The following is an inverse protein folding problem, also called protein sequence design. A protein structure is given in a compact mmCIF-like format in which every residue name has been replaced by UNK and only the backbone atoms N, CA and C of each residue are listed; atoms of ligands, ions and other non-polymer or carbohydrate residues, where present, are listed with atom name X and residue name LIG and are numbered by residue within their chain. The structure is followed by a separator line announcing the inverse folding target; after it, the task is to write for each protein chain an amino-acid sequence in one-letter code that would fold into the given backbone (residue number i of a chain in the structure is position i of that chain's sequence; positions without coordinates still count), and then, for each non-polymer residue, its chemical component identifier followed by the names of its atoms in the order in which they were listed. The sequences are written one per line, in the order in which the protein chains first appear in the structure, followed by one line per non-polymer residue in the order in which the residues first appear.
data_IF_484847514055
#
_entry.id   IF_484847514055
#
_cell.length_a   1.000
_cell.length_b   1.000
_cell.length_c   1.000
_cell.angle_alpha   90.00
_cell.angle_beta   90.00
_cell.angle_gamma   90.00
#
_symmetry.space_group_name_H-M   'P 1'
#
loop_
_entity.id
_entity.type
_entity.pdbx_description
1 polymer ?
#
# COMPACT_ATOMS: atom_id res chain seq x y z
N UNK A 1 40.26 -41.53 -2.33
CA UNK A 1 39.92 -40.18 -3.09
C UNK A 1 40.03 -38.96 -2.32
N UNK A 2 40.63 -37.64 -2.23
CA UNK A 2 40.65 -36.49 -1.05
C UNK A 2 39.26 -35.82 -1.42
N UNK A 3 38.25 -35.34 -0.46
CA UNK A 3 37.46 -34.92 -0.09
C UNK A 3 37.74 -33.63 -0.67
N UNK A 4 36.95 -32.87 -1.46
CA UNK A 4 36.98 -31.73 -2.08
C UNK A 4 36.55 -30.88 -0.86
N UNK A 5 37.11 -29.67 -0.71
CA UNK A 5 36.89 -28.56 0.75
C UNK A 5 36.89 -27.61 0.05
N UNK A 6 35.92 -26.48 0.85
CA UNK A 6 35.80 -25.38 0.46
C UNK A 6 37.00 -24.11 1.41
N UNK A 7 37.59 -23.01 0.89
CA UNK A 7 38.68 -22.24 1.10
C UNK A 7 37.82 -21.47 2.01
N UNK A 8 38.02 -21.06 3.17
CA UNK A 8 37.69 -19.98 4.42
C UNK A 8 36.22 -20.46 4.19
N UNK A 9 35.20 -21.50 4.30
CA UNK A 9 33.84 -22.28 4.51
C UNK A 9 33.48 -21.16 5.67
N UNK A 10 34.14 -20.98 6.53
CA UNK A 10 33.33 -19.87 7.75
C UNK A 10 33.03 -18.49 6.97
N UNK A 11 33.69 -18.07 6.46
CA UNK A 11 33.46 -16.93 5.54
C UNK A 11 32.61 -17.12 4.61
N UNK A 12 32.20 -18.09 3.44
CA UNK A 12 31.54 -18.65 2.41
C UNK A 12 30.08 -18.69 2.72
N UNK A 13 30.26 -18.97 3.91
CA UNK A 13 28.66 -19.87 4.23
C UNK A 13 27.29 -18.68 4.28
N UNK A 14 27.87 -17.80 5.03
CA UNK A 14 27.06 -16.46 5.21
C UNK A 14 26.74 -15.97 3.39
N UNK A 15 27.61 -15.43 2.40
CA UNK A 15 27.53 -15.36 0.78
C UNK A 15 26.41 -16.12 0.91
N UNK A 16 26.68 -17.50 0.88
CA UNK A 16 25.75 -18.55 -0.24
C UNK A 16 24.75 -18.75 0.69
N UNK A 17 24.25 -18.42 1.78
CA UNK A 17 23.33 -18.11 2.67
C UNK A 17 22.14 -17.16 2.12
N UNK A 18 22.60 -16.00 1.81
CA UNK A 18 22.35 -14.57 1.16
C UNK A 18 21.70 -14.77 -0.54
N UNK A 19 23.02 -15.25 -0.79
CA UNK A 19 22.75 -15.69 -2.51
C UNK A 19 21.32 -16.69 -2.32
N UNK A 20 20.89 -18.16 -1.76
CA UNK A 20 20.12 -18.51 -1.52
C UNK A 20 18.52 -17.47 -1.28
N UNK A 21 18.69 -16.63 -0.33
CA UNK A 21 17.82 -15.61 -0.19
C UNK A 21 17.24 -14.70 -0.93
N UNK A 22 18.00 -14.62 -2.03
CA UNK A 22 18.42 -13.35 -3.17
C UNK A 22 16.88 -13.46 -3.80
N UNK A 23 16.76 -14.67 -4.39
CA UNK A 23 15.25 -14.43 -5.16
C UNK A 23 14.21 -15.29 -4.78
N UNK A 24 12.80 -15.25 -5.77
CA UNK A 24 11.81 -15.61 -5.19
C UNK A 24 11.59 -17.83 -5.35
N UNK A 25 12.55 -17.65 -6.12
CA UNK A 25 12.65 -19.20 -6.91
C UNK A 25 14.03 -19.50 -5.93
N UNK A 26 15.01 -18.76 -5.88
CA UNK A 26 16.02 -19.93 -5.03
C UNK A 26 15.83 -20.09 -3.36
N UNK A 27 14.77 -19.43 -3.10
CA UNK A 27 13.54 -19.27 -1.57
C UNK A 27 12.89 -20.76 -1.94
N UNK A 28 12.60 -21.05 -3.51
CA UNK A 28 11.35 -22.05 -3.25
C UNK A 28 11.86 -22.83 -3.13
N UNK A 29 13.20 -23.15 -4.29
CA UNK A 29 14.24 -24.65 -4.24
C UNK A 29 14.67 -24.73 -3.04
N UNK A 30 15.11 -23.70 -2.06
CA UNK A 30 15.88 -23.92 -0.36
C UNK A 30 14.68 -24.42 0.35
N UNK A 31 13.12 -24.24 0.25
CA UNK A 31 12.46 -24.89 0.93
C UNK A 31 11.60 -26.28 0.57
N UNK A 32 12.02 -26.39 -0.88
CA UNK A 32 11.84 -27.60 -1.77
C UNK A 32 12.61 -28.59 -0.81
N UNK A 33 14.15 -28.42 -0.97
CA UNK A 33 15.34 -29.02 -0.25
C UNK A 33 14.88 -29.26 1.54
N UNK A 34 14.37 -28.36 1.82
CA UNK A 34 14.20 -28.58 3.37
C UNK A 34 13.24 -29.74 3.47
N UNK A 35 12.05 -29.72 2.92
CA UNK A 35 11.16 -30.54 2.42
C UNK A 35 11.41 -32.23 2.10
N UNK A 36 12.58 -31.88 0.82
CA UNK A 36 12.91 -33.21 0.62
C UNK A 36 13.89 -34.12 2.32
N UNK A 37 14.37 -33.09 2.61
CA UNK A 37 15.18 -34.12 3.71
C UNK A 37 14.54 -34.39 4.83
N UNK A 38 13.29 -33.70 4.73
CA UNK A 38 11.95 -34.49 6.04
C UNK A 38 11.68 -35.53 5.38
N UNK A 39 11.33 -35.73 4.09
CA UNK A 39 11.16 -36.77 3.48
C UNK A 39 11.74 -37.95 3.72
N UNK A 40 12.96 -37.62 3.60
CA UNK A 40 14.07 -38.55 3.23
C UNK A 40 14.16 -39.08 5.25
N UNK A 41 13.85 -38.75 6.03
CA UNK A 41 13.41 -39.58 7.09
C UNK A 41 14.35 -38.23 8.46
N UNK A 42 14.97 -37.58 7.70
CA UNK A 42 15.28 -35.82 8.81
C UNK A 42 14.75 -35.56 9.82
N UNK A 43 14.93 -35.12 10.97
CA UNK A 43 13.78 -34.28 12.09
C UNK A 43 14.66 -32.66 11.21
N UNK A 44 13.18 -32.02 11.42
CA UNK A 44 13.02 -30.39 11.64
C UNK A 44 14.20 -29.88 11.97
N UNK A 45 14.08 -30.13 13.12
CA UNK A 45 15.79 -29.72 13.83
C UNK A 45 16.62 -29.95 13.48
N UNK A 46 17.18 -31.34 12.72
CA UNK A 46 18.55 -31.26 12.24
C UNK A 46 18.59 -30.79 10.72
N UNK A 47 17.58 -30.72 9.79
CA UNK A 47 17.60 -29.97 8.98
C UNK A 47 17.47 -28.47 8.93
N UNK A 48 16.74 -28.17 9.86
CA UNK A 48 17.50 -26.64 10.13
C UNK A 48 18.65 -26.22 10.37
N UNK A 49 19.18 -27.25 11.35
CA UNK A 49 20.80 -27.30 11.51
C UNK A 49 21.47 -27.48 10.46
N UNK A 50 21.49 -28.16 9.15
CA UNK A 50 21.83 -28.27 8.38
C UNK A 50 21.66 -27.21 7.12
N UNK A 51 20.44 -26.30 6.95
CA UNK A 51 20.55 -25.00 6.11
C UNK A 51 20.37 -24.05 6.67
N UNK A 52 21.03 -23.79 7.54
CA UNK A 52 20.90 -22.60 8.66
C UNK A 52 19.31 -21.66 8.72
N UNK A 53 18.61 -22.48 9.29
CA UNK A 53 17.12 -21.95 9.16
C UNK A 53 16.94 -22.18 10.96
N UNK A 54 15.76 -21.92 11.42
CA UNK A 54 14.99 -21.93 12.41
C UNK A 54 14.40 -22.76 12.56
N UNK A 55 14.20 -23.91 13.64
CA UNK A 55 13.63 -25.20 13.36
C UNK A 55 11.93 -24.93 13.10
N UNK A 56 11.39 -23.77 13.91
CA UNK A 56 10.12 -23.25 13.90
C UNK A 56 9.51 -22.92 12.48
N UNK A 57 10.64 -22.44 11.43
CA UNK A 57 10.71 -22.25 9.47
C UNK A 57 10.85 -23.64 9.13
N UNK A 58 11.37 -24.41 9.61
CA UNK A 58 11.23 -25.87 8.73
C UNK A 58 9.69 -26.23 8.95
N UNK A 59 9.40 -26.51 10.31
CA UNK A 59 8.40 -27.19 10.75
C UNK A 59 7.12 -26.14 10.25
N UNK A 60 7.12 -25.09 9.65
CA UNK A 60 5.78 -24.93 9.02
C UNK A 60 5.96 -24.76 7.44
N UNK A 61 7.36 -24.75 6.69
CA UNK A 61 7.52 -25.12 5.75
C UNK A 61 6.37 -26.85 5.22
N UNK A 62 6.94 -27.79 6.21
CA UNK A 62 6.05 -29.21 6.27
C UNK A 62 5.13 -29.14 6.24
N UNK A 63 4.31 -27.94 7.14
CA UNK A 63 3.06 -28.11 7.71
C UNK A 63 2.47 -27.56 6.51
N UNK A 64 2.54 -26.22 5.63
CA UNK A 64 2.39 -26.03 4.47
C UNK A 64 2.31 -27.17 3.18
N UNK A 65 3.57 -27.81 3.24
CA UNK A 65 3.26 -28.60 2.33
C UNK A 65 2.24 -30.14 2.24
N UNK A 66 2.11 -30.28 3.80
CA UNK A 66 0.95 -31.22 3.85
C UNK A 66 -0.53 -30.66 3.65
N UNK A 67 -0.69 -29.05 3.94
CA UNK A 67 -1.52 -28.60 2.97
C UNK A 67 -1.92 -28.51 2.60
N UNK A 68 -0.85 -27.32 1.55
CA UNK A 68 -1.00 -27.28 0.17
C UNK A 68 -0.67 -27.92 -0.90
N UNK A 69 1.04 -28.62 -0.78
CA UNK A 69 1.82 -29.36 -1.82
C UNK A 69 2.98 -28.39 -2.28
N UNK A 70 2.97 -28.64 -3.18
CA UNK A 70 4.12 -27.39 -3.56
C UNK A 70 3.72 -25.94 -4.03
N UNK A 71 2.54 -25.96 -3.86
CA UNK A 71 1.67 -24.54 -4.07
C UNK A 71 2.23 -23.83 -2.35
N UNK A 72 1.80 -24.26 -1.51
CA UNK A 72 2.27 -24.24 -0.06
C UNK A 72 3.69 -23.35 0.30
N UNK A 73 4.91 -24.38 -0.69
CA UNK A 73 6.40 -23.70 -0.82
C UNK A 73 6.26 -22.15 -1.41
N UNK A 74 5.78 -22.11 -2.66
CA UNK A 74 5.41 -20.97 -3.00
C UNK A 74 5.28 -19.81 -1.90
N UNK A 75 5.92 -18.63 -2.60
CA UNK A 75 5.77 -17.38 -1.52
C UNK A 75 4.56 -16.10 -2.18
N UNK A 76 3.96 -16.38 -1.38
CA UNK A 76 2.72 -15.72 -1.25
C UNK A 76 2.87 -14.43 -1.60
N UNK A 77 2.27 -13.50 -2.38
CA UNK A 77 2.22 -11.56 -2.75
C UNK A 77 2.07 -11.73 -0.91
N UNK A 78 2.49 -10.70 -0.34
CA UNK A 78 2.34 -10.03 1.20
C UNK A 78 1.76 -9.09 0.73
N UNK A 79 0.10 -9.55 1.35
CA UNK A 79 -0.71 -8.18 1.08
C UNK A 79 -0.50 -7.37 2.49
N UNK A 80 0.16 -5.65 1.62
CA UNK A 80 0.57 -4.55 2.55
C UNK A 80 -0.73 -4.72 3.69
N UNK A 81 -0.62 -3.40 4.57
CA UNK A 81 -1.54 -3.15 5.29
C UNK A 81 -3.23 -2.95 5.15
N UNK A 82 -3.95 -4.11 5.44
CA UNK A 82 -5.28 -3.64 4.81
C UNK A 82 -5.39 -2.81 4.66
N UNK A 83 -6.35 -1.78 3.76
CA UNK A 83 -7.01 -0.50 2.85
C UNK A 83 -8.06 -0.47 3.91
N UNK A 84 -7.59 0.79 4.81
CA UNK A 84 -9.22 1.07 5.47
C UNK A 84 -10.52 1.61 4.87
N UNK A 85 -10.45 1.27 3.90
CA UNK A 85 -11.63 1.82 3.06
C UNK A 85 -11.89 0.38 1.95
N UNK A 86 -12.59 -0.27 2.17
CA UNK A 86 -12.86 -1.24 0.97
C UNK A 86 -13.39 -0.66 0.02
N UNK A 87 -14.29 -1.38 -1.53
CA UNK A 87 -14.35 -0.89 -3.15
C UNK A 87 -15.44 -0.02 -2.53
N UNK A 88 -16.23 -0.78 -1.98
CA UNK A 88 -17.69 -0.12 -1.61
C UNK A 88 -18.06 0.92 -0.87
N UNK A 89 -16.47 1.39 0.23
CA UNK A 89 -16.85 2.56 0.27
C UNK A 89 -15.90 3.41 -0.32
N UNK A 90 -15.44 3.14 -1.45
CA UNK A 90 -14.53 3.71 -2.81
C UNK A 90 -16.16 4.67 -3.62
N UNK A 91 -16.77 3.08 -3.88
CA UNK A 91 -17.99 3.63 -4.50
C UNK A 91 -19.02 4.43 -4.36
N UNK A 92 -19.37 4.40 -2.75
CA UNK A 92 -20.29 5.02 -2.12
C UNK A 92 -19.72 6.33 -2.08
N UNK A 93 -18.21 7.12 -1.62
CA UNK A 93 -17.23 8.41 -1.59
C UNK A 93 -17.40 8.63 -3.10
N UNK A 94 -17.23 8.17 -4.47
CA UNK A 94 -17.04 8.72 -5.51
C UNK A 94 -18.67 9.23 -5.92
N UNK A 95 -19.45 8.24 -5.66
CA UNK A 95 -21.35 8.63 -5.79
C UNK A 95 -21.49 10.50 -4.84
N UNK A 96 -20.95 10.30 -3.69
CA UNK A 96 -20.85 11.46 -2.94
C UNK A 96 -20.67 12.60 -3.15
N UNK A 97 -19.26 13.05 -3.90
CA UNK A 97 -18.45 13.65 -4.77
C UNK A 97 -19.31 14.07 -5.46
N UNK A 98 -20.20 13.48 -6.26
CA UNK A 98 -20.84 14.12 -7.39
C UNK A 98 -21.77 15.30 -6.80
N UNK A 99 -22.67 14.83 -5.72
CA UNK A 99 -23.31 15.70 -4.83
C UNK A 99 -22.89 16.68 -4.16
N UNK A 100 -23.82 17.73 -3.92
CA UNK A 100 -23.28 19.04 -2.90
C UNK A 100 -22.76 18.38 -1.44
N UNK A 101 -21.79 18.75 -0.80
CA UNK A 101 -21.59 18.51 0.41
C UNK A 101 -22.61 18.55 1.66
N UNK A 102 -23.63 20.08 1.34
CA UNK A 102 -24.88 19.91 1.84
C UNK A 102 -25.58 19.08 1.98
N UNK A 103 -25.55 18.22 1.22
CA UNK A 103 -26.78 17.07 0.99
C UNK A 103 -26.42 16.12 2.07
N UNK A 104 -25.16 16.12 2.64
CA UNK A 104 -24.44 15.45 4.00
C UNK A 104 -24.82 16.30 4.84
N UNK A 105 -24.83 17.26 5.40
CA UNK A 105 -25.50 18.16 6.20
C UNK A 105 -23.93 18.86 6.92
N UNK A 106 -23.55 19.12 5.34
CA UNK A 106 -21.92 20.20 5.54
C UNK A 106 -22.03 21.64 5.47
N UNK A 107 -22.12 22.47 5.61
CA UNK A 107 -21.93 24.13 5.22
C UNK A 107 -21.27 24.48 4.18
N UNK A 108 -20.42 23.74 3.48
CA UNK A 108 -19.10 23.79 2.51
C UNK A 108 -20.18 23.57 1.59
N UNK A 109 -20.12 24.81 0.20
CA UNK A 109 -20.69 24.71 -0.69
C UNK A 109 -19.79 23.16 -1.99
N UNK A 110 -18.18 23.02 -1.62
CA UNK A 110 -17.52 21.97 -1.81
C UNK A 110 -16.94 21.37 -1.44
N UNK A 111 -16.57 20.23 -1.95
CA UNK A 111 -15.42 19.23 -1.18
C UNK A 111 -14.06 19.78 -0.93
N UNK A 112 -13.91 20.04 0.34
CA UNK A 112 -12.96 19.84 0.46
C UNK A 112 -12.00 18.48 1.52
N UNK A 113 -10.63 18.41 1.88
CA UNK A 113 -10.23 17.17 2.00
C UNK A 113 -10.51 17.12 3.72
N UNK A 114 -10.70 18.00 4.23
CA UNK A 114 -11.30 18.19 5.56
C UNK A 114 -13.05 17.76 5.89
N UNK A 115 -13.72 18.33 5.00
CA UNK A 115 -14.98 17.77 4.90
C UNK A 115 -15.52 16.76 3.96
N UNK A 116 -14.30 15.92 3.78
CA UNK A 116 -14.45 14.64 3.24
C UNK A 116 -14.48 13.63 4.01
N UNK A 117 -12.92 14.13 4.92
CA UNK A 117 -12.92 13.10 6.12
C UNK A 117 -13.57 13.32 7.42
N UNK A 118 -14.41 14.55 7.56
CA UNK A 118 -15.22 14.23 8.17
C UNK A 118 -16.51 13.37 7.72
N UNK A 119 -16.80 13.48 6.56
CA UNK A 119 -17.53 12.54 5.65
C UNK A 119 -17.21 11.13 6.14
N UNK A 120 -16.53 10.41 5.96
CA UNK A 120 -16.14 9.56 6.17
C UNK A 120 -15.89 9.14 7.37
N UNK A 121 -15.24 10.00 8.10
CA UNK A 121 -15.65 9.54 10.15
C UNK A 121 -16.95 9.42 10.15
N UNK A 122 -17.91 10.12 10.33
CA UNK A 122 -19.48 9.99 10.20
C UNK A 122 -20.13 9.07 9.77
N UNK A 123 -19.59 8.38 8.34
CA UNK A 123 -20.62 7.39 7.56
C UNK A 123 -20.22 5.78 8.08
N UNK A 124 -18.74 6.37 8.09
CA UNK A 124 -18.42 4.48 8.86
C UNK A 124 -16.92 4.39 10.15
N UNK A 125 -16.78 5.34 10.67
CA UNK A 125 -16.10 5.48 12.33
C UNK A 125 -14.89 5.43 11.54
N UNK A 126 -14.38 5.70 10.22
CA UNK A 126 -13.13 5.68 9.30
C UNK A 126 -12.71 7.15 9.72
N UNK A 127 -11.31 6.96 10.69
CA UNK A 127 -10.50 8.47 10.63
C UNK A 127 -9.40 7.92 9.45
N UNK A 128 -9.51 9.08 8.87
CA UNK A 128 -8.39 9.24 7.26
C UNK A 128 -7.60 10.84 7.21
N UNK A 129 -6.62 11.09 6.76
CA UNK A 129 -5.67 12.40 6.64
C UNK A 129 -6.36 13.08 5.65
N UNK A 130 -6.69 14.21 5.91
CA UNK A 130 -6.64 14.96 5.18
C UNK A 130 -6.12 14.94 3.36
N UNK A 131 -4.49 14.52 3.41
CA UNK A 131 -3.91 13.96 2.49
C UNK A 131 -4.46 13.32 1.94
N UNK A 132 -4.68 11.68 2.69
CA UNK A 132 -5.50 10.81 1.67
C UNK A 132 -6.55 10.96 1.13
N UNK A 133 -7.69 11.65 2.02
CA UNK A 133 -8.87 12.48 1.18
C UNK A 133 -8.70 13.23 0.32
N UNK A 134 -7.40 13.82 -0.10
CA UNK A 134 -7.01 14.74 -1.22
C UNK A 134 -6.74 14.19 -2.69
N UNK A 135 -5.66 13.22 -2.14
CA UNK A 135 -5.56 11.74 -2.72
C UNK A 135 -6.65 10.90 -3.78
N UNK A 136 -7.68 10.47 -2.75
CA UNK A 136 -9.68 10.24 -3.09
C UNK A 136 -9.74 11.17 -4.45
N UNK A 137 -9.77 12.20 -4.35
CA UNK A 137 -10.11 13.13 -5.38
C UNK A 137 -9.41 12.97 -6.50
N UNK A 138 -8.08 13.25 -6.54
CA UNK A 138 -7.42 12.64 -8.13
C UNK A 138 -7.71 11.15 -8.23
N UNK A 139 -8.01 10.65 -7.77
CA UNK A 139 -7.89 8.91 -7.82
C UNK A 139 -9.19 8.90 -8.62
N UNK A 140 -10.24 9.40 -8.21
CA UNK A 140 -11.72 9.85 -9.10
C UNK A 140 -11.90 11.19 -9.90
N UNK A 141 -10.50 11.12 -10.87
CA UNK A 141 -10.89 12.26 -11.86
C UNK A 141 -11.05 13.80 -11.31
N UNK A 142 -11.16 13.98 -10.02
CA UNK A 142 -11.50 15.47 -10.04
C UNK A 142 -10.39 16.27 -9.71
N UNK A 143 -10.71 17.56 -10.56
CA UNK A 143 -9.71 18.71 -10.05
C UNK A 143 -9.64 19.85 -9.14
N UNK A 144 -9.20 20.53 -8.52
CA UNK A 144 -9.20 21.48 -7.58
C UNK A 144 -9.59 22.84 -8.42
N UNK A 145 -10.92 23.19 -7.95
CA UNK A 145 -11.58 24.45 -8.18
C UNK A 145 -11.38 25.50 -7.19
N UNK A 146 -10.73 26.66 -7.91
CA UNK A 146 -10.21 27.88 -6.75
C UNK A 146 -11.75 28.20 -7.08
N UNK A 147 -12.41 29.04 -5.91
CA UNK A 147 -13.55 29.76 -6.39
C UNK A 147 -13.31 31.25 -6.32
N UNK A 148 -13.70 31.93 -7.42
CA UNK A 148 -13.32 33.17 -7.76
C UNK A 148 -13.79 33.99 -6.73
N UNK A 149 -12.82 34.87 -5.66
CA UNK A 149 -13.92 35.51 -4.20
C UNK A 149 -14.67 36.91 -5.17
N UNK A 150 -15.30 36.98 -4.82
CA UNK A 150 -17.14 38.04 -4.63
C UNK A 150 -16.29 39.15 -3.13
N UNK A 151 -15.52 40.27 -3.44
CA UNK A 151 -15.67 41.22 -2.86
C UNK A 151 -17.05 41.56 -2.22
N UNK A 152 -17.50 41.05 -1.38
CA UNK A 152 -18.41 41.63 -0.88
C UNK A 152 -19.23 43.06 -0.34
N UNK A 153 -18.56 44.04 -1.12
CA UNK A 153 -18.60 45.52 -1.08
C UNK A 153 -18.27 46.74 -2.19
N UNK A 154 -18.05 45.60 -3.25
CA UNK A 154 -17.50 46.36 -4.55
C UNK A 154 -18.69 46.58 -5.62
N UNK A 155 -19.15 47.86 -5.61
CA UNK A 155 -19.90 48.96 -6.51
C UNK A 155 -20.46 48.12 -7.92
N UNK A 156 -21.39 47.49 -8.68
CA UNK A 156 -21.44 47.32 -9.56
C UNK A 156 -20.87 48.30 -10.83
N UNK A 157 -21.31 49.30 -10.88
CA UNK A 157 -20.88 50.56 -11.48
C UNK A 157 -19.27 50.78 -11.69
N UNK A 158 -18.60 50.78 -10.32
CA UNK A 158 -17.18 50.63 -10.54
C UNK A 158 -16.70 49.64 -11.35
N UNK A 159 -17.22 48.11 -11.02
CA UNK A 159 -16.48 47.22 -11.67
C UNK A 159 -16.98 47.31 -13.36
N UNK A 160 -17.72 47.80 -14.24
CA UNK A 160 -18.13 47.96 -14.87
C UNK A 160 -17.45 49.27 -16.06
N UNK A 161 -17.18 50.27 -15.12
CA UNK A 161 -16.24 51.26 -15.54
C UNK A 161 -14.12 50.79 -15.39
N UNK A 162 -14.15 50.00 -14.67
CA UNK A 162 -12.47 49.25 -14.46
C UNK A 162 -12.33 48.67 -15.81
N UNK A 163 -13.32 47.78 -15.93
CA UNK A 163 -13.19 46.57 -17.08
C UNK A 163 -13.51 47.72 -18.59
N UNK A 164 -13.70 48.83 -18.53
CA UNK A 164 -13.70 49.03 -20.00
C UNK A 164 -12.69 50.76 -20.10
N UNK A 165 -12.04 50.76 -18.93
CA UNK A 165 -11.16 51.80 -18.79
C UNK A 165 -10.06 51.26 -17.93
N UNK A 166 -9.61 50.07 -18.45
CA UNK A 166 -7.80 49.66 -17.59
C UNK A 166 -7.21 50.53 -17.47
N UNK A 167 -6.22 51.72 -16.55
CA UNK A 167 -5.49 52.20 -16.54
C UNK A 167 -3.84 52.06 -16.90
N UNK A 168 -3.42 52.23 -17.94
CA UNK A 168 -2.55 52.16 -18.22
C UNK A 168 -1.17 51.82 -17.30
N UNK A 169 -1.01 50.89 -17.14
CA UNK A 169 0.28 50.35 -16.08
C UNK A 169 1.26 51.42 -16.63
N UNK A 170 1.92 52.17 -15.86
CA UNK A 170 2.88 52.99 -15.83
C UNK A 170 3.92 52.25 -15.61
N UNK A 171 5.49 51.43 -16.08
CA UNK A 171 6.42 51.05 -15.86
C UNK A 171 7.49 51.75 -14.92
#
# INVERSE_FOLDING_TARGET
MKALTIPDAAMAIPGLQEEIRRSQESRYDHRLHGILLVAQGMSCREVAGLLGDAHSTVANWVRRYDEEGLAGLVEGDRPGRPKRLTEEHLAQIATALRKSPKDFGFSSNLWDGKTLAAFIGKQWQIDLGVRQCQRLFRQFGFRLRKPRPLIAGADPLQKEEFKKNPPSRKR
#
